data_IF_443763677092
#
_entry.id   IF_443763677092
#
_cell.length_a   1.000
_cell.length_b   1.000
_cell.length_c   1.000
_cell.angle_alpha   90.00
_cell.angle_beta   90.00
_cell.angle_gamma   90.00
#
_symmetry.space_group_name_H-M   'P 1'
#
loop_
_entity.id
_entity.type
_entity.pdbx_description
1 polymer ?
#
# COMPACT_ATOMS: atom_id res chain seq x y z
N UNK A 1 3.70 6.52 -16.08
CA UNK A 1 2.80 6.02 -14.99
C UNK A 1 3.45 5.18 -14.75
N UNK A 2 4.36 4.11 -15.41
CA UNK A 2 5.07 2.91 -14.46
C UNK A 2 6.00 3.41 -13.54
N UNK A 3 6.93 4.44 -13.44
CA UNK A 3 7.31 4.58 -12.05
C UNK A 3 7.20 4.08 -10.24
N UNK A 4 6.23 5.08 -10.75
CA UNK A 4 5.10 5.33 -8.84
C UNK A 4 4.58 4.00 -8.74
N UNK A 5 4.44 2.92 -9.91
CA UNK A 5 3.99 1.55 -9.42
C UNK A 5 4.87 1.10 -9.18
N UNK A 6 6.20 0.93 -9.82
CA UNK A 6 7.47 -0.17 -9.19
C UNK A 6 7.47 0.70 -7.91
N UNK A 7 7.45 1.68 -7.25
CA UNK A 7 7.86 2.51 -5.94
C UNK A 7 7.35 1.12 -4.80
N UNK A 8 5.54 1.48 -5.27
CA UNK A 8 4.86 1.24 -4.10
C UNK A 8 4.55 -0.67 -4.01
N UNK A 9 5.09 -1.40 -5.21
CA UNK A 9 5.33 -2.69 -5.17
C UNK A 9 6.29 -2.90 -4.80
N UNK A 10 7.63 -2.22 -4.57
CA UNK A 10 8.88 -2.53 -3.53
C UNK A 10 8.37 -2.18 -2.05
N UNK A 11 7.98 -0.52 -1.65
CA UNK A 11 7.65 -0.65 -0.49
C UNK A 11 6.68 -2.12 0.27
N UNK A 12 5.78 -1.92 -0.76
CA UNK A 12 4.92 -3.19 -0.08
C UNK A 12 5.68 -4.41 0.22
N UNK A 13 6.49 -4.80 -0.69
CA UNK A 13 7.44 -5.99 -0.54
C UNK A 13 8.80 -5.71 0.34
N UNK A 14 9.04 -4.55 0.52
CA UNK A 14 9.95 -4.25 2.49
C UNK A 14 9.25 -4.49 3.26
N UNK A 15 8.49 -3.99 3.02
CA UNK A 15 7.57 -4.24 4.42
C UNK A 15 7.05 -5.77 4.99
N UNK A 16 7.45 -6.89 4.56
CA UNK A 16 7.38 -8.39 4.39
C UNK A 16 5.90 -8.96 3.27
N UNK A 17 5.10 -7.69 2.93
CA UNK A 17 4.27 -8.22 2.20
C UNK A 17 4.39 -9.03 0.91
N UNK A 18 3.34 -10.41 0.61
CA UNK A 18 3.71 -10.91 -0.14
C UNK A 18 3.44 -10.30 -1.70
N UNK A 19 4.33 -10.86 -2.93
CA UNK A 19 4.28 -10.55 -4.26
C UNK A 19 3.02 -10.17 -5.04
N UNK A 20 2.40 -11.12 -4.88
CA UNK A 20 0.85 -10.81 -5.20
C UNK A 20 0.36 -9.77 -4.82
N UNK A 21 0.15 -9.60 -3.56
CA UNK A 21 -0.71 -8.46 -2.53
C UNK A 21 0.27 -6.83 -2.74
N UNK A 22 1.23 -7.41 -2.58
CA UNK A 22 2.37 -6.07 -3.04
C UNK A 22 1.97 -5.13 -4.34
N UNK A 23 1.65 -6.32 -5.24
CA UNK A 23 1.42 -5.42 -6.72
C UNK A 23 0.09 -5.16 -6.31
N UNK A 24 -0.90 -5.71 -6.32
CA UNK A 24 -2.21 -5.32 -5.90
C UNK A 24 -2.75 -3.90 -5.19
N UNK A 25 -1.84 -4.22 -4.05
CA UNK A 25 -1.80 -2.54 -3.35
C UNK A 25 -1.56 -1.20 -4.26
N UNK A 26 -0.22 -1.60 -4.90
CA UNK A 26 0.56 -0.65 -4.96
C UNK A 26 -0.70 0.03 -6.74
N UNK A 27 -0.84 -0.68 -7.07
CA UNK A 27 -2.31 -0.56 -8.18
C UNK A 27 -3.47 0.61 -7.34
N UNK A 28 -3.97 0.04 -6.29
CA UNK A 28 -4.89 1.09 -5.70
C UNK A 28 -4.40 2.01 -4.87
N UNK A 29 -2.85 1.56 -4.86
CA UNK A 29 -2.39 3.33 -3.92
C UNK A 29 -2.28 4.28 -5.06
N UNK A 30 -1.72 4.07 -6.14
CA UNK A 30 -1.70 5.13 -8.08
C UNK A 30 -2.86 5.37 -7.95
N UNK A 31 -3.76 4.46 -8.11
CA UNK A 31 -5.51 5.32 -8.66
C UNK A 31 -6.19 5.53 -7.29
N UNK A 32 -5.78 5.39 -6.22
CA UNK A 32 -6.40 6.81 -5.33
C UNK A 32 -5.16 8.01 -4.79
N UNK A 33 -4.41 7.53 -5.55
CA UNK A 33 -3.15 8.95 -5.86
C UNK A 33 -2.58 9.26 -4.54
N UNK A 34 -2.46 8.12 -3.71
CA UNK A 34 -1.88 8.04 -2.55
C UNK A 34 0.01 8.49 -3.06
N UNK A 35 -0.09 9.80 -2.02
CA UNK A 35 1.40 10.34 -1.87
C UNK A 35 2.01 9.99 -0.10
N UNK A 36 3.18 9.54 -0.31
CA UNK A 36 4.24 8.98 0.53
C UNK A 36 4.11 10.10 1.96
N UNK A 37 3.75 11.49 1.83
CA UNK A 37 3.46 12.37 2.67
C UNK A 37 1.70 11.35 3.34
N UNK A 38 1.03 11.17 3.01
CA UNK A 38 0.01 10.91 3.56
C UNK A 38 0.33 9.68 4.61
N UNK A 39 1.19 8.73 4.30
CA UNK A 39 1.67 7.30 5.06
C UNK A 39 1.46 7.96 6.35
N UNK A 40 2.31 9.29 7.05
CA UNK A 40 2.20 9.46 8.49
C UNK A 40 -0.10 9.91 9.15
N UNK A 41 -0.33 10.10 8.23
CA UNK A 41 -1.55 9.69 8.50
C UNK A 41 -2.56 8.89 7.91
N UNK A 42 -1.86 7.69 7.56
CA UNK A 42 -2.62 6.11 7.58
C UNK A 42 -3.05 5.81 8.62
N UNK A 43 -4.36 5.12 8.94
CA UNK A 43 -5.23 4.41 10.16
C UNK A 43 -5.76 3.34 9.35
N UNK A 44 -6.46 2.42 10.53
CA UNK A 44 -7.00 1.18 9.67
C UNK A 44 -8.36 1.40 8.89
N UNK A 45 -8.95 2.95 9.10
CA UNK A 45 -10.08 2.73 8.15
C UNK A 45 -9.71 2.99 6.88
N UNK A 46 -8.73 4.20 6.72
CA UNK A 46 -8.36 4.38 5.23
C UNK A 46 -7.79 3.03 4.77
N UNK A 47 -7.02 2.30 5.31
CA UNK A 47 -6.59 1.20 5.16
C UNK A 47 -7.86 0.12 4.40
N UNK A 48 -8.64 0.50 4.87
CA UNK A 48 -9.96 -0.74 4.64
C UNK A 48 -10.21 -0.09 3.45
N UNK A 49 -11.01 1.24 3.16
CA UNK A 49 -10.73 1.55 1.89
C UNK A 49 -10.48 1.64 0.97
N UNK A 50 -8.40 1.15 1.01
CA UNK A 50 -7.80 0.65 0.42
C UNK A 50 -7.76 -0.11 -0.31
N UNK A 51 -8.89 -1.25 0.46
CA UNK A 51 -8.66 -2.61 0.23
C UNK A 51 -7.55 -3.23 0.74
N UNK A 52 -7.00 -2.43 1.45
CA UNK A 52 -5.63 -3.66 2.40
C UNK A 52 -6.39 -3.99 4.11
N UNK A 53 -7.22 -5.04 3.83
CA UNK A 53 -7.89 -6.01 4.93
C UNK A 53 -7.39 -7.05 5.68
N UNK A 54 -6.36 -7.54 5.47
CA UNK A 54 -5.24 -8.63 5.98
C UNK A 54 -4.58 -7.77 7.36
N UNK A 55 -5.34 -8.31 8.46
CA UNK A 55 -4.49 -7.49 9.58
C UNK A 55 -3.28 -7.45 9.31
N UNK A 56 -2.26 -8.22 8.97
CA UNK A 56 -0.76 -8.48 8.77
C UNK A 56 -0.24 -7.37 8.21
N UNK A 57 -0.92 -7.35 7.27
CA UNK A 57 -0.39 -6.33 6.01
C UNK A 57 -0.50 -4.61 6.29
N UNK A 58 -1.82 -4.68 7.13
CA UNK A 58 -2.12 -3.52 7.66
C UNK A 58 -0.99 -3.21 8.71
N UNK A 59 -0.74 -3.77 9.40
CA UNK A 59 0.37 -4.09 10.29
C UNK A 59 1.90 -3.56 9.93
N UNK A 60 1.95 -4.12 8.95
CA UNK A 60 3.19 -3.65 7.98
C UNK A 60 3.82 -2.83 7.29
N UNK A 61 2.27 -2.27 7.20
CA UNK A 61 1.82 -0.48 6.44
C UNK A 61 1.95 1.05 7.48
N UNK A 62 1.51 0.21 8.42
CA UNK A 62 1.72 1.42 9.30
C UNK A 62 2.52 1.31 10.08
#
# INVERSE_FOLDING_TARGET
>A
MTMVLSEWTLFSKEAGIPPGPSFSYAVMFVDNRVQKSVLLDLNKEIMDELGVTVVGDTIAIL
#
